data_IF_486750447771
#
_entry.id   IF_486750447771
#
_cell.length_a   1.000
_cell.length_b   1.000
_cell.length_c   1.000
_cell.angle_alpha   90.00
_cell.angle_beta   90.00
_cell.angle_gamma   90.00
#
_symmetry.space_group_name_H-M   'P 1'
#
loop_
_entity.id
_entity.type
_entity.pdbx_description
1 polymer ?
#
# COMPACT_ATOMS: atom_id res chain seq x y z
N UNK A 1 -43.36 -11.00 4.93
CA UNK A 1 -42.53 -9.76 4.37
C UNK A 1 -41.39 -9.62 5.55
N UNK A 2 -39.87 -10.42 5.10
CA UNK A 2 -39.20 -9.63 4.23
C UNK A 2 -38.96 -8.35 4.58
N UNK A 3 -37.54 -8.29 5.29
CA UNK A 3 -35.86 -9.01 4.61
C UNK A 3 -35.16 -8.78 5.70
N UNK A 4 -34.25 -9.52 5.95
CA UNK A 4 -32.78 -9.91 6.53
C UNK A 4 -32.12 -9.59 5.50
N UNK A 5 -31.69 -8.63 5.28
CA UNK A 5 -30.42 -7.59 4.13
C UNK A 5 -29.69 -7.77 6.00
N UNK A 6 -28.60 -7.99 5.31
CA UNK A 6 -27.23 -8.66 5.55
C UNK A 6 -26.41 -7.29 5.33
N UNK A 7 -25.83 -6.63 6.38
CA UNK A 7 -24.37 -5.40 6.31
C UNK A 7 -23.46 -6.72 6.51
N UNK A 8 -22.93 -7.59 5.39
CA UNK A 8 -21.65 -8.18 5.50
C UNK A 8 -20.67 -6.93 6.22
N UNK A 9 -20.73 -7.17 7.21
CA UNK A 9 -18.77 -6.39 7.45
C UNK A 9 -18.06 -7.06 6.62
N UNK A 10 -17.10 -5.99 6.18
CA UNK A 10 -15.56 -6.84 5.50
C UNK A 10 -15.15 -6.80 6.54
N UNK A 11 -15.27 -8.43 6.11
CA UNK A 11 -13.98 -9.23 7.08
C UNK A 11 -12.93 -9.41 6.13
N UNK A 12 -11.75 -8.80 6.65
CA UNK A 12 -10.52 -8.69 6.03
C UNK A 12 -9.70 -9.89 6.48
N UNK A 13 -10.31 -10.85 5.57
CA UNK A 13 -9.27 -11.80 5.98
C UNK A 13 -8.23 -12.21 5.78
N UNK A 14 -7.38 -11.73 7.31
CA UNK A 14 -6.31 -11.55 7.48
C UNK A 14 -5.62 -12.87 7.31
N UNK A 15 -5.10 -13.70 6.22
CA UNK A 15 -4.63 -14.95 6.23
C UNK A 15 -3.09 -14.51 6.58
N UNK A 16 -2.88 -15.63 7.47
CA UNK A 16 -1.63 -15.36 8.46
C UNK A 16 -0.50 -15.99 7.86
N UNK A 17 0.16 -14.79 7.17
CA UNK A 17 1.17 -15.14 5.80
C UNK A 17 2.70 -15.32 6.79
N UNK A 18 3.15 -16.83 6.72
CA UNK A 18 4.45 -16.88 7.44
C UNK A 18 5.12 -15.20 7.21
N UNK A 19 5.91 -14.51 8.29
CA UNK A 19 6.84 -13.76 8.16
C UNK A 19 7.94 -14.66 7.43
N UNK A 20 8.40 -13.02 6.28
CA UNK A 20 9.69 -13.58 5.19
C UNK A 20 10.27 -12.46 5.07
N UNK A 21 11.48 -12.75 5.22
CA UNK A 21 12.75 -11.73 5.16
C UNK A 21 12.75 -11.80 3.49
N UNK A 22 12.97 -10.12 2.75
CA UNK A 22 13.00 -10.39 1.61
C UNK A 22 14.39 -9.51 1.68
N UNK A 23 15.63 -9.61 0.65
CA UNK A 23 16.44 -8.54 0.50
C UNK A 23 16.03 -7.52 -0.54
N UNK A 24 14.71 -7.56 -0.95
CA UNK A 24 14.76 -6.50 -2.16
C UNK A 24 12.97 -6.08 -2.38
N UNK A 25 12.35 -5.41 -2.70
CA UNK A 25 11.18 -4.94 -2.95
C UNK A 25 10.69 -3.85 -3.95
N UNK A 26 9.76 -3.98 -5.08
CA UNK A 26 9.40 -3.25 -5.47
C UNK A 26 8.01 -2.81 -4.63
N UNK A 27 7.46 -1.21 -4.76
CA UNK A 27 6.53 -0.62 -4.30
C UNK A 27 5.87 -0.08 -5.26
N UNK A 28 4.79 -0.11 -5.88
CA UNK A 28 3.85 0.54 -6.60
C UNK A 28 2.70 1.15 -5.73
N UNK A 29 2.69 2.55 -5.84
CA UNK A 29 1.76 4.00 -5.58
C UNK A 29 0.90 3.82 -6.36
N UNK A 30 -0.15 3.58 -6.58
CA UNK A 30 -1.68 4.44 -7.71
C UNK A 30 -2.95 4.39 -7.19
N UNK A 31 -3.73 5.23 -7.77
CA UNK A 31 -4.68 5.69 -7.35
C UNK A 31 -4.80 6.95 -8.44
N UNK A 32 -6.25 7.48 -8.18
CA UNK A 32 -6.87 8.79 -8.83
C UNK A 32 -6.47 10.04 -9.06
N UNK A 33 -6.48 10.80 -9.73
CA UNK A 33 -5.88 11.75 -9.67
C UNK A 33 -6.50 12.75 -8.79
N UNK A 34 -6.08 13.08 -7.53
CA UNK A 34 -6.46 14.46 -6.34
C UNK A 34 -6.19 12.46 -5.39
N UNK A 35 -6.02 11.82 -5.26
CA UNK A 35 -5.58 10.89 -4.36
C UNK A 35 -4.54 11.51 -3.41
N UNK A 36 -3.35 11.87 -4.05
CA UNK A 36 -2.05 12.57 -3.39
C UNK A 36 -1.16 11.22 -3.87
N UNK A 37 -1.06 10.56 -4.81
CA UNK A 37 0.06 9.55 -5.13
C UNK A 37 1.67 10.07 -5.21
N UNK A 38 1.36 11.28 -5.78
CA UNK A 38 2.61 11.86 -5.72
C UNK A 38 3.15 12.47 -4.57
N UNK A 39 2.67 12.66 -3.68
CA UNK A 39 2.82 13.08 -2.05
C UNK A 39 3.55 11.70 -1.13
N UNK A 40 2.18 10.65 -1.53
CA UNK A 40 2.45 9.49 -1.06
C UNK A 40 4.35 8.91 -1.13
N UNK A 41 4.21 8.95 -3.00
CA UNK A 41 5.20 8.31 -2.98
C UNK A 41 6.87 9.13 -2.25
N UNK A 42 6.68 10.48 -2.55
CA UNK A 42 7.96 11.40 -2.55
C UNK A 42 7.81 11.10 -0.72
N UNK A 43 6.74 11.25 0.00
CA UNK A 43 7.86 11.07 1.66
C UNK A 43 7.84 9.52 1.69
N UNK A 44 7.25 8.50 1.07
CA UNK A 44 7.93 7.04 1.45
C UNK A 44 9.09 7.56 1.31
N UNK A 45 9.59 8.04 -0.43
CA UNK A 45 10.98 7.40 -0.75
C UNK A 45 11.64 8.44 0.45
N UNK A 46 11.54 9.80 0.47
CA UNK A 46 12.66 10.18 1.78
C UNK A 46 12.60 9.62 2.56
N UNK A 47 11.50 9.32 3.52
CA UNK A 47 11.58 8.30 4.67
C UNK A 47 12.42 7.13 4.42
N UNK A 48 12.01 5.89 4.03
CA UNK A 48 13.02 4.78 3.27
C UNK A 48 14.16 5.23 3.43
N UNK A 49 15.00 6.72 2.50
CA UNK A 49 16.29 6.57 2.31
C UNK A 49 16.83 7.38 3.70
N UNK A 50 15.99 8.11 4.52
CA UNK A 50 16.23 8.32 6.02
C UNK A 50 16.72 6.84 7.22
N UNK A 51 16.03 6.32 6.45
CA UNK A 51 15.89 4.93 7.25
C UNK A 51 17.23 3.96 6.45
N UNK A 52 17.98 4.61 5.29
CA UNK A 52 18.87 4.03 5.15
C UNK A 52 19.39 2.76 3.99
N UNK A 53 17.49 2.66 3.59
CA UNK A 53 17.37 1.98 2.68
C UNK A 53 18.27 2.43 1.62
N UNK A 54 18.85 1.47 0.12
CA UNK A 54 19.17 2.05 -0.82
C UNK A 54 17.79 1.72 -1.85
N UNK A 55 17.85 2.57 -2.72
CA UNK A 55 16.40 3.30 -3.17
C UNK A 55 16.51 3.28 -4.90
N UNK A 56 15.81 3.30 -5.87
CA UNK A 56 15.40 3.64 -7.13
C UNK A 56 14.48 4.11 -6.90
N UNK A 57 14.18 5.57 -7.73
CA UNK A 57 12.24 5.50 -8.43
C UNK A 57 12.57 5.82 -9.25
N UNK A 58 11.25 5.59 -9.89
CA UNK A 58 10.83 5.83 -11.28
C UNK A 58 9.22 6.68 -11.45
N UNK A 59 9.12 7.52 -11.48
CA UNK A 59 7.72 8.43 -11.47
C UNK A 59 7.37 8.27 -12.78
N UNK A 60 6.00 7.70 -12.95
CA UNK A 60 4.68 7.72 -13.86
C UNK A 60 3.48 8.91 -13.65
N UNK A 61 3.08 9.46 -13.90
CA UNK A 61 2.47 10.57 -13.78
C UNK A 61 1.40 11.33 -14.84
#
# INVERSE_FOLDING_TARGET
MAGKDRAQGYVTDTAEHPLQELDRVVIRFAGDSGDGMQLTGDRFTSVSAIFGNDLSTLPDY
#
